data_IF_348453689493
#
_entry.id   IF_348453689493
#
_cell.length_a   1.000
_cell.length_b   1.000
_cell.length_c   1.000
_cell.angle_alpha   90.00
_cell.angle_beta   90.00
_cell.angle_gamma   90.00
#
_symmetry.space_group_name_H-M   'P 1'
#
loop_
_entity.id
_entity.type
_entity.pdbx_description
1 polymer ?
#
# COMPACT_ATOMS: atom_id res chain seq x y z
N UNK A 1 -7.54 40.16 0.51
CA UNK A 1 -7.67 39.16 -0.50
C UNK A 1 -7.29 37.77 0.19
N UNK A 2 -8.19 37.25 1.05
CA UNK A 2 -7.69 36.38 2.36
C UNK A 2 -7.03 34.97 1.72
N UNK A 3 -5.63 34.80 2.49
CA UNK A 3 -5.07 33.38 2.27
C UNK A 3 -5.61 32.34 3.18
N UNK A 4 -6.12 31.76 1.97
CA UNK A 4 -6.46 30.61 2.61
C UNK A 4 -5.79 29.60 2.95
N UNK A 5 -5.63 29.24 4.34
CA UNK A 5 -4.62 28.67 5.00
C UNK A 5 -4.87 26.79 3.67
N UNK A 6 -4.09 26.80 2.80
CA UNK A 6 -3.99 25.31 1.66
C UNK A 6 -3.26 24.34 2.79
N UNK A 7 -4.22 23.28 3.27
CA UNK A 7 -3.28 22.37 4.05
C UNK A 7 -2.53 21.51 2.56
N UNK A 8 -1.47 20.77 2.80
CA UNK A 8 -1.02 20.24 2.12
C UNK A 8 -1.69 19.14 1.45
N UNK A 9 -2.27 19.00 0.07
CA UNK A 9 -3.30 17.57 -0.65
C UNK A 9 -1.76 16.56 -0.44
N UNK A 10 -3.04 15.63 0.60
CA UNK A 10 -2.21 14.44 0.63
C UNK A 10 -2.12 13.21 -1.09
N UNK A 11 -1.68 12.59 -1.23
CA UNK A 11 -0.64 11.53 -1.98
C UNK A 11 -2.18 11.43 -2.82
N UNK A 12 -3.48 11.24 -2.71
CA UNK A 12 -4.69 10.76 -3.32
C UNK A 12 -4.91 12.02 -3.92
N UNK A 13 -5.55 13.04 -3.06
CA UNK A 13 -5.37 14.41 -3.85
C UNK A 13 -5.06 14.86 -4.76
N UNK A 14 -3.52 14.61 -4.54
CA UNK A 14 -2.39 15.19 -5.50
C UNK A 14 -2.44 14.52 -7.04
N UNK A 15 -2.48 13.13 -7.18
CA UNK A 15 -3.25 12.49 -8.29
C UNK A 15 -4.07 12.83 -8.79
N UNK A 16 -5.49 12.74 -8.31
CA UNK A 16 -6.78 13.28 -8.51
C UNK A 16 -6.34 14.53 -9.13
N UNK A 17 -5.44 15.80 -8.81
CA UNK A 17 -5.65 16.72 -9.34
C UNK A 17 -4.62 17.24 -10.71
N UNK A 18 -3.35 15.80 -10.67
CA UNK A 18 -2.50 15.70 -11.58
C UNK A 18 -3.19 14.86 -13.11
N UNK A 19 -4.43 14.49 -12.50
CA UNK A 19 -5.02 13.07 -13.60
C UNK A 19 -6.24 14.32 -14.32
N UNK A 20 -6.49 15.23 -13.90
CA UNK A 20 -7.69 16.30 -14.08
C UNK A 20 -7.14 17.16 -15.02
N UNK A 21 -5.49 17.37 -14.33
CA UNK A 21 -4.72 18.56 -15.18
C UNK A 21 -4.46 17.31 -17.02
N UNK A 22 -3.91 16.75 -16.75
CA UNK A 22 -3.24 15.55 -17.96
C UNK A 22 -4.71 15.55 -18.70
N UNK A 23 -5.54 15.14 -18.25
CA UNK A 23 -7.13 15.10 -18.90
C UNK A 23 -6.75 16.39 -19.85
N UNK A 24 -7.18 17.53 -19.25
CA UNK A 24 -7.38 18.86 -19.33
C UNK A 24 -6.08 19.71 -20.71
N UNK A 25 -4.92 19.23 -20.00
CA UNK A 25 -3.68 19.64 -21.05
C UNK A 25 -3.70 18.77 -22.24
N UNK A 26 -4.34 17.66 -22.04
CA UNK A 26 -3.92 16.45 -23.31
C UNK A 26 -5.34 16.76 -24.71
N UNK A 27 -6.17 17.21 -24.33
CA UNK A 27 -7.22 17.18 -24.61
C UNK A 27 -7.85 15.50 -24.72
N UNK A 28 -7.25 14.51 -24.03
CA UNK A 28 -8.05 12.86 -24.18
C UNK A 28 -9.06 12.88 -23.15
N UNK A 29 -9.89 12.15 -23.92
CA UNK A 29 -11.47 11.79 -23.74
C UNK A 29 -11.08 10.85 -22.07
N UNK A 30 -10.09 10.37 -21.55
CA UNK A 30 -10.23 9.26 -20.77
C UNK A 30 -8.50 9.64 -20.01
N UNK A 31 -8.72 9.87 -18.51
CA UNK A 31 -7.45 9.73 -18.05
C UNK A 31 -7.46 9.23 -16.91
N UNK A 32 -6.17 8.72 -16.31
CA UNK A 32 -6.31 7.98 -14.80
C UNK A 32 -4.86 7.54 -14.49
N UNK A 33 -4.71 7.52 -13.32
CA UNK A 33 -3.41 7.25 -12.62
C UNK A 33 -3.29 6.26 -11.56
N UNK A 34 -2.07 5.72 -10.48
CA UNK A 34 -1.81 5.35 -9.86
C UNK A 34 -0.50 5.20 -8.91
N UNK A 35 -0.19 4.96 -7.70
CA UNK A 35 0.63 5.25 -7.22
C UNK A 35 0.76 3.42 -7.03
N UNK A 36 2.59 3.70 -7.19
CA UNK A 36 3.48 2.02 -7.44
C UNK A 36 3.46 1.71 -5.98
N UNK A 37 2.67 0.59 -5.70
CA UNK A 37 2.77 0.22 -4.09
C UNK A 37 3.66 -1.41 -4.17
N UNK A 38 5.09 -1.82 -3.98
CA UNK A 38 5.43 -3.29 -4.18
C UNK A 38 5.86 -2.87 -6.06
N UNK A 39 5.02 -4.51 -6.28
CA UNK A 39 5.13 -4.78 -7.74
C UNK A 39 4.17 -3.97 -8.65
N UNK A 40 2.51 -3.46 -8.40
CA UNK A 40 1.58 -3.33 -8.28
C UNK A 40 1.31 -1.86 -8.18
N UNK A 41 0.83 -1.09 -8.97
CA UNK A 41 0.09 -0.24 -9.56
C UNK A 41 -1.84 0.05 -9.39
N UNK A 42 -2.05 0.67 -8.39
CA UNK A 42 -3.34 0.48 -8.49
C UNK A 42 -4.29 2.07 -9.07
N UNK A 43 -4.71 2.02 -9.52
CA UNK A 43 -5.92 3.18 -10.24
C UNK A 43 -7.06 3.90 -9.48
N UNK A 44 -6.19 4.55 -8.96
CA UNK A 44 -7.16 5.31 -7.26
C UNK A 44 -7.73 6.76 -8.36
N UNK A 45 -7.07 7.39 -9.28
CA UNK A 45 -7.57 8.45 -9.72
C UNK A 45 -7.97 8.52 -11.14
N UNK A 46 -9.01 8.74 -11.45
CA UNK A 46 -9.91 8.37 -12.74
C UNK A 46 -10.86 10.08 -13.44
N UNK A 47 -10.59 10.41 -14.70
CA UNK A 47 -11.02 11.25 -15.26
C UNK A 47 -11.25 10.92 -16.53
N UNK A 48 -12.93 11.33 -16.87
CA UNK A 48 -13.55 10.73 -18.05
C UNK A 48 -14.85 10.09 -17.99
N UNK A 49 -15.70 9.89 -18.77
CA UNK A 49 -16.44 9.02 -19.04
C UNK A 49 -17.01 7.67 -19.00
N UNK A 50 -17.44 6.73 -18.75
CA UNK A 50 -17.71 5.45 -18.93
C UNK A 50 -16.63 4.45 -18.37
N UNK A 51 -15.38 5.14 -16.98
CA UNK A 51 -14.74 5.13 -17.14
C UNK A 51 -14.36 4.39 -15.43
N UNK A 52 -16.08 3.90 -14.96
CA UNK A 52 -15.89 2.59 -13.69
C UNK A 52 -14.87 1.30 -13.23
N UNK A 53 -14.76 1.18 -15.06
CA UNK A 53 -14.72 -0.32 -15.16
C UNK A 53 -12.62 0.18 -14.62
N UNK A 54 -12.27 0.70 -14.66
CA UNK A 54 -10.28 1.95 -14.67
C UNK A 54 -10.37 1.80 -13.02
N UNK A 55 -11.07 1.83 -12.04
CA UNK A 55 -11.05 2.96 -10.41
C UNK A 55 -10.94 0.99 -10.14
N UNK A 56 -9.96 0.78 -9.17
CA UNK A 56 -9.22 -0.36 -8.45
C UNK A 56 -8.60 -0.88 -9.27
N UNK A 57 -8.49 -0.93 -10.36
CA UNK A 57 -7.35 -1.91 -11.65
C UNK A 57 -5.96 -1.54 -10.89
N UNK A 58 -5.25 -3.22 -10.90
CA UNK A 58 -4.25 -3.41 -10.57
C UNK A 58 -3.75 -3.94 -11.78
N UNK A 59 -2.43 -2.90 -12.20
CA UNK A 59 -1.14 -3.12 -13.04
C UNK A 59 -0.33 -3.56 -12.55
N UNK A 60 0.11 -4.80 -12.81
CA UNK A 60 1.49 -5.69 -12.68
C UNK A 60 2.60 -5.20 -13.14
N UNK A 61 3.76 -4.60 -12.95
CA UNK A 61 5.19 -4.65 -13.46
C UNK A 61 5.10 -5.57 -14.76
N UNK A 62 5.42 -5.35 -15.64
CA UNK A 62 5.69 -6.06 -16.76
C UNK A 62 5.00 -6.44 -17.72
N UNK A 63 3.49 -5.97 -16.97
CA UNK A 63 2.05 -6.65 -17.50
C UNK A 63 1.37 -5.47 -18.21
N UNK A 64 0.53 -5.48 -19.47
CA UNK A 64 -0.15 -4.75 -20.17
C UNK A 64 1.06 -3.95 -20.20
N UNK A 65 0.40 -2.45 -20.72
CA UNK A 65 0.88 -1.31 -21.71
C UNK A 65 1.55 -0.80 -20.27
N UNK A 66 1.14 -0.37 -19.31
CA UNK A 66 1.26 -0.15 -17.98
C UNK A 66 2.72 -0.57 -17.25
N UNK A 67 2.54 -2.24 -17.25
CA UNK A 67 3.60 -2.79 -16.63
C UNK A 67 4.98 -3.27 -17.07
N UNK A 68 5.00 -2.56 -18.83
CA UNK A 68 5.65 -2.37 -19.56
C UNK A 68 6.72 -1.31 -19.15
N UNK A 69 5.92 -0.08 -19.38
CA UNK A 69 5.94 1.22 -19.22
C UNK A 69 6.71 1.47 -17.59
N UNK A 70 6.37 1.11 -16.95
CA UNK A 70 7.06 0.83 -15.09
C UNK A 70 8.56 -0.09 -15.42
N UNK A 71 8.41 -1.35 -16.02
CA UNK A 71 9.47 -1.70 -16.28
C UNK A 71 10.77 -1.48 -17.08
N UNK A 72 10.67 -0.39 -18.28
CA UNK A 72 11.66 -0.11 -18.84
C UNK A 72 11.83 1.14 -18.69
N UNK A 73 10.92 1.81 -17.86
CA UNK A 73 11.31 3.41 -16.96
C UNK A 73 11.12 4.63 -18.28
N UNK A 74 10.14 4.00 -19.17
CA UNK A 74 9.97 5.19 -19.98
C UNK A 74 8.95 5.16 -20.59
N UNK A 75 7.52 5.83 -21.16
CA UNK A 75 6.14 5.91 -21.53
C UNK A 75 6.25 5.32 -22.98
N UNK A 76 5.04 4.63 -22.79
CA UNK A 76 4.99 3.43 -23.41
C UNK A 76 3.36 4.14 -24.44
N UNK A 77 3.07 4.41 -25.61
CA UNK A 77 2.01 4.27 -26.07
C UNK A 77 1.51 2.98 -27.48
N UNK A 78 0.33 2.42 -27.46
CA UNK A 78 -0.23 1.90 -28.82
C UNK A 78 -1.45 3.02 -28.84
N UNK A 79 -1.91 2.64 -30.82
CA UNK A 79 -2.37 3.70 -31.28
C UNK A 79 -3.83 2.25 -31.22
N UNK A 80 -3.68 1.04 -31.36
CA UNK A 80 -5.00 0.36 -30.98
C UNK A 80 -4.33 -0.37 -29.99
N UNK A 81 -5.27 -0.90 -28.62
CA UNK A 81 -4.83 -1.66 -27.54
C UNK A 81 -5.37 -2.68 -28.21
N UNK A 82 -6.48 -3.13 -28.57
CA UNK A 82 -7.02 -4.51 -29.03
C UNK A 82 -6.49 -5.55 -29.94
N UNK A 83 -5.56 -4.70 -30.58
CA UNK A 83 -4.44 -6.08 -31.80
C UNK A 83 -3.17 -5.78 -31.41
N UNK A 84 -2.42 -4.88 -30.27
CA UNK A 84 -1.01 -4.95 -29.77
C UNK A 84 -0.92 -6.25 -29.44
N UNK A 85 0.62 -6.50 -30.24
CA UNK A 85 1.23 -7.60 -30.39
C UNK A 85 2.48 -7.28 -29.41
N UNK A 86 2.53 -6.12 -28.52
CA UNK A 86 3.98 -5.96 -27.83
C UNK A 86 3.63 -5.48 -26.39
N UNK A 87 2.21 -5.99 -26.16
CA UNK A 87 1.88 -5.80 -25.10
C UNK A 87 1.14 -7.36 -24.44
N UNK A 88 0.69 -7.46 -23.17
CA UNK A 88 0.19 -8.79 -22.99
C UNK A 88 -1.41 -7.71 -22.51
N UNK A 89 -2.68 -8.79 -22.46
CA UNK A 89 -3.37 -8.61 -22.77
C UNK A 89 -4.43 -8.93 -21.30
N UNK A 90 -3.51 -8.96 -20.28
CA UNK A 90 -4.49 -9.07 -18.99
C UNK A 90 -5.22 -7.99 -18.37
N UNK A 91 -5.42 -6.54 -18.84
CA UNK A 91 -6.08 -6.11 -18.40
C UNK A 91 -7.56 -5.52 -19.75
N UNK A 92 -7.59 -6.36 -20.82
CA UNK A 92 -8.72 -5.87 -21.45
C UNK A 92 -9.93 -6.02 -21.50
N UNK A 93 -10.23 -6.34 -20.35
CA UNK A 93 -11.92 -6.08 -19.92
C UNK A 93 -12.20 -4.69 -19.38
N UNK A 94 -11.14 -4.61 -18.66
CA UNK A 94 -11.61 -2.99 -17.69
C UNK A 94 -10.31 -1.94 -18.91
N UNK A 95 -10.10 -1.93 -19.68
CA UNK A 95 -9.58 -1.16 -21.09
C UNK A 95 -10.76 -0.91 -22.24
N UNK A 96 -11.58 -2.04 -22.45
CA UNK A 96 -12.25 -2.02 -23.74
C UNK A 96 -13.45 -1.98 -23.10
N UNK A 97 -14.24 -1.87 -21.81
CA UNK A 97 -15.19 -1.64 -21.48
C UNK A 97 -15.86 -0.27 -20.87
N UNK A 98 -13.92 0.54 -20.65
CA UNK A 98 -14.20 1.64 -21.07
C UNK A 98 -13.89 2.23 -22.11
N UNK A 99 -14.06 1.73 -22.89
CA UNK A 99 -14.16 2.30 -25.06
C UNK A 99 -12.59 2.69 -25.28
N UNK A 100 -11.70 1.93 -24.41
CA UNK A 100 -10.22 3.04 -25.11
C UNK A 100 -9.66 2.46 -26.21
N UNK A 101 -9.57 2.22 -27.49
CA UNK A 101 -9.11 2.00 -28.74
C UNK A 101 -7.70 2.73 -28.67
N UNK A 102 -7.03 3.68 -28.41
CA UNK A 102 -5.62 4.41 -28.00
C UNK A 102 -5.34 4.70 -26.52
N UNK A 103 -4.35 3.75 -26.25
CA UNK A 103 -4.05 4.49 -24.78
C UNK A 103 -2.12 4.73 -24.53
N UNK A 104 -1.67 5.55 -23.96
CA UNK A 104 -0.70 5.80 -23.54
C UNK A 104 -0.22 5.33 -22.05
N UNK A 105 0.93 5.41 -21.20
CA UNK A 105 1.40 5.03 -20.13
C UNK A 105 2.92 5.78 -20.04
N UNK A 106 2.38 6.93 -18.73
CA UNK A 106 3.50 7.53 -18.46
C UNK A 106 3.93 6.86 -17.33
N UNK A 107 5.17 6.64 -16.85
CA UNK A 107 5.98 6.03 -15.75
C UNK A 107 6.14 7.41 -15.00
N UNK A 108 5.96 7.99 -13.59
CA UNK A 108 6.62 8.74 -13.19
C UNK A 108 8.10 8.66 -12.28
N UNK A 109 9.26 8.71 -13.01
CA UNK A 109 9.82 8.46 -12.07
C UNK A 109 10.81 9.08 -10.92
N UNK A 110 11.03 8.60 -9.89
CA UNK A 110 11.74 9.17 -8.52
C UNK A 110 13.37 8.24 -7.95
N UNK A 111 14.10 8.52 -8.05
CA UNK A 111 15.21 8.06 -7.62
C UNK A 111 15.50 6.70 -8.24
N UNK A 112 15.35 6.72 -9.67
CA UNK A 112 15.73 5.77 -10.66
C UNK A 112 14.67 4.37 -10.48
N UNK A 113 13.40 4.64 -9.61
CA UNK A 113 12.60 3.74 -9.88
C UNK A 113 11.18 4.89 -10.31
N UNK A 114 10.30 3.51 -10.72
CA UNK A 114 8.35 4.23 -10.85
C UNK A 114 8.09 4.40 -9.47
N UNK A 115 7.16 5.75 -9.34
CA UNK A 115 6.46 6.14 -7.99
C UNK A 115 4.95 6.33 -8.43
N UNK A 116 4.54 6.66 -9.82
CA UNK A 116 3.13 6.65 -10.48
C UNK A 116 2.98 6.17 -12.13
N UNK A 117 2.11 6.09 -12.24
CA UNK A 117 1.64 5.80 -13.66
C UNK A 117 0.60 6.24 -13.83
N UNK A 118 0.55 7.56 -15.06
CA UNK A 118 -0.33 8.32 -15.72
C UNK A 118 -1.02 7.45 -16.93
N UNK A 119 -1.71 7.33 -17.23
CA UNK A 119 -2.53 7.05 -18.09
C UNK A 119 -3.30 7.92 -18.82
N UNK A 120 -3.30 8.11 -20.52
CA UNK A 120 -4.36 8.42 -21.21
C UNK A 120 -4.75 7.65 -22.45
N UNK A 121 -6.12 7.37 -22.25
CA UNK A 121 -6.97 7.27 -23.69
C UNK A 121 -7.28 7.66 -24.43
N UNK A 122 -7.70 7.66 -25.37
CA UNK A 122 -8.62 7.54 -26.92
C UNK A 122 -9.74 6.81 -26.86
N UNK A 123 -10.76 7.14 -27.99
CA UNK A 123 -12.12 6.57 -28.40
C UNK A 123 -11.40 6.23 -29.83
N UNK A 124 -10.65 7.01 -30.41
CA UNK A 124 -10.18 7.04 -31.57
C UNK A 124 -8.86 6.45 -32.12
N UNK A 125 -8.61 5.81 -33.16
CA UNK A 125 -7.20 5.40 -33.75
C UNK A 125 -6.46 6.46 -33.99
N UNK A 126 -4.94 6.53 -33.39
CA UNK A 126 -4.21 7.41 -33.77
C UNK A 126 -3.88 8.70 -33.11
N UNK A 127 -4.68 9.10 -32.17
CA UNK A 127 -4.74 10.39 -31.46
C UNK A 127 -3.95 10.67 -30.39
N UNK A 128 -2.84 9.99 -30.26
CA UNK A 128 -2.09 10.12 -29.06
C UNK A 128 -0.98 10.70 -29.25
N UNK A 129 -0.54 11.06 -30.86
CA UNK A 129 0.69 11.94 -31.21
C UNK A 129 0.98 13.34 -30.57
N UNK A 130 0.06 13.76 -29.90
CA UNK A 130 -0.03 15.32 -29.27
C UNK A 130 -0.08 15.16 -28.17
N UNK A 131 0.37 13.77 -27.41
CA UNK A 131 0.65 13.53 -25.71
C UNK A 131 2.02 13.91 -25.50
N UNK A 132 2.77 14.18 -25.28
CA UNK A 132 4.38 14.07 -25.39
C UNK A 132 4.54 15.37 -25.75
N UNK A 133 3.78 16.70 -25.65
CA UNK A 133 3.87 18.10 -25.51
C UNK A 133 4.25 18.63 -24.89
N UNK A 134 4.94 20.31 -24.61
CA UNK A 134 5.35 20.51 -23.34
C UNK A 134 5.05 20.60 -22.50
N UNK A 135 3.43 20.95 -22.20
CA UNK A 135 2.63 20.63 -21.29
C UNK A 135 3.05 19.48 -20.12
N UNK A 136 2.71 18.49 -20.96
CA UNK A 136 2.79 17.13 -20.17
C UNK A 136 4.07 17.16 -19.87
N UNK A 137 4.85 17.61 -20.11
CA UNK A 137 6.37 17.06 -20.16
C UNK A 137 6.65 18.05 -18.76
N UNK A 138 5.76 19.24 -18.40
CA UNK A 138 6.06 20.29 -17.47
C UNK A 138 5.47 19.72 -16.22
N UNK A 139 3.97 18.93 -16.46
CA UNK A 139 3.17 18.28 -15.67
C UNK A 139 4.11 17.42 -14.75
N UNK A 140 4.50 16.37 -15.48
CA UNK A 140 5.00 15.09 -15.06
C UNK A 140 6.61 15.88 -14.47
N UNK A 141 7.61 16.67 -14.71
CA UNK A 141 8.65 16.80 -14.32
C UNK A 141 7.78 17.57 -12.82
N UNK A 142 6.71 18.44 -12.89
CA UNK A 142 6.45 18.93 -11.33
C UNK A 142 6.06 18.03 -10.45
N UNK A 143 5.15 16.97 -11.06
CA UNK A 143 4.85 15.84 -10.07
C UNK A 143 6.17 15.03 -9.81
N UNK A 144 6.77 14.87 -10.52
CA UNK A 144 8.41 14.11 -9.73
C UNK A 144 9.07 15.54 -8.98
N UNK A 145 8.75 16.23 -8.98
CA UNK A 145 9.79 17.24 -8.17
C UNK A 145 8.90 17.17 -6.59
N UNK A 146 7.69 17.00 -6.50
CA UNK A 146 6.58 16.92 -5.64
C UNK A 146 6.81 15.68 -4.68
N UNK A 147 6.84 14.32 -5.79
CA UNK A 147 6.99 13.35 -4.75
C UNK A 147 8.48 13.25 -4.79
N UNK A 148 9.32 13.53 -5.00
CA UNK A 148 10.87 13.72 -4.47
C UNK A 148 10.67 14.69 -3.57
N UNK A 149 9.96 15.48 -2.85
CA UNK A 149 10.47 16.62 -1.73
C UNK A 149 9.29 15.62 -1.10
N UNK A 150 8.38 15.25 -1.35
CA UNK A 150 7.43 14.05 -0.57
C UNK A 150 8.35 13.31 0.80
N UNK A 151 9.23 12.15 -0.74
CA UNK A 151 10.00 11.34 -0.02
C UNK A 151 11.10 11.54 0.93
N UNK A 152 11.86 12.66 0.05
CA UNK A 152 13.12 13.05 1.12
C UNK A 152 12.11 13.64 2.56
N UNK A 153 11.03 13.95 2.69
CA UNK A 153 10.52 14.28 3.75
C UNK A 153 10.30 13.31 4.94
N UNK A 154 9.96 12.25 4.03
CA UNK A 154 9.08 10.78 4.94
C UNK A 154 10.79 9.80 5.13
N UNK A 155 11.99 10.67 4.39
CA UNK A 155 12.81 9.89 4.88
C UNK A 155 13.50 10.80 6.01
N UNK A 156 13.66 12.03 6.40
CA UNK A 156 13.70 13.03 7.25
C UNK A 156 13.16 12.89 8.58
N UNK A 157 11.67 12.67 8.20
CA UNK A 157 11.13 12.34 9.36
C UNK A 157 11.25 10.89 10.00
N UNK A 158 12.44 11.10 11.38
CA UNK A 158 12.49 9.55 11.93
C UNK A 158 11.23 8.31 11.24
N UNK A 159 11.40 7.29 11.09
CA UNK A 159 10.79 6.23 10.33
C UNK A 159 9.80 5.90 12.75
N UNK A 160 9.05 6.77 13.04
CA UNK A 160 8.24 6.49 13.97
C UNK A 160 6.78 6.75 13.39
N UNK A 161 6.43 6.69 12.44
CA UNK A 161 5.23 6.46 11.35
C UNK A 161 5.06 6.23 10.05
N UNK A 162 5.30 4.69 10.25
CA UNK A 162 4.67 4.27 9.31
C UNK A 162 3.40 4.48 8.75
N UNK A 163 2.89 5.93 7.70
CA UNK A 163 1.67 6.04 7.48
C UNK A 163 1.02 4.59 6.68
N UNK A 164 0.74 3.94 7.47
CA UNK A 164 -0.57 3.23 7.32
C UNK A 164 -1.96 4.16 8.51
N UNK A 165 -2.50 5.29 7.65
CA UNK A 165 -3.45 5.56 8.60
C UNK A 165 -4.13 4.56 8.69
N UNK A 166 -4.35 4.04 10.10
CA UNK A 166 -5.39 3.18 10.48
C UNK A 166 -6.15 4.27 10.66
N UNK A 167 -8.29 3.59 10.33
CA UNK A 167 -8.95 4.99 10.12
C UNK A 167 -8.96 4.56 11.39
N UNK A 168 -8.59 4.98 12.61
CA UNK A 168 -8.57 4.70 13.91
C UNK A 168 -7.85 5.67 14.49
N UNK A 169 -8.39 7.30 15.19
CA UNK A 169 -7.73 7.75 15.99
C UNK A 169 -6.53 7.24 16.83
N UNK A 170 -5.56 7.68 17.08
CA UNK A 170 -4.43 7.27 17.81
C UNK A 170 -4.78 6.67 19.36
N UNK A 171 -5.89 7.32 20.14
CA UNK A 171 -6.36 6.51 21.28
C UNK A 171 -6.92 5.67 21.02
N UNK A 172 -7.69 5.25 19.97
CA UNK A 172 -8.59 4.42 19.85
C UNK A 172 -7.74 3.27 19.57
N UNK A 173 -6.95 3.49 18.35
CA UNK A 173 -5.64 2.43 18.38
C UNK A 173 -4.68 2.06 19.29
N UNK A 174 -4.69 2.34 19.97
CA UNK A 174 -4.09 1.95 21.12
C UNK A 174 -4.80 1.19 22.41
N UNK A 175 -6.20 1.80 22.39
CA UNK A 175 -7.50 0.91 22.67
C UNK A 175 -7.77 -0.57 21.93
N UNK A 176 -7.53 -0.52 21.02
CA UNK A 176 -7.68 -1.64 19.97
C UNK A 176 -6.46 -2.66 20.00
N UNK A 177 -5.59 -2.04 20.54
CA UNK A 177 -4.12 -2.89 20.98
C UNK A 177 -4.48 -3.76 22.16
N UNK A 178 -5.10 -2.42 22.95
CA UNK A 178 -4.68 -3.34 24.37
C UNK A 178 -5.65 -4.62 24.76
N UNK A 179 -7.19 -3.92 24.07
CA UNK A 179 -7.94 -5.35 23.85
C UNK A 179 -7.78 -6.21 22.71
N UNK A 180 -6.59 -6.26 22.02
CA UNK A 180 -6.46 -7.54 20.69
C UNK A 180 -4.99 -8.45 21.66
N UNK A 181 -4.31 -7.92 22.82
CA UNK A 181 -3.44 -8.46 23.37
C UNK A 181 -3.97 -9.19 24.99
N UNK A 182 -5.56 -8.61 25.58
CA UNK A 182 -5.48 -9.42 26.47
C UNK A 182 -6.94 -10.38 25.60
N UNK A 183 -7.54 -10.24 24.31
CA UNK A 183 -8.32 -11.23 24.08
C UNK A 183 -7.20 -12.61 23.77
N UNK A 184 -5.98 -11.99 23.31
CA UNK A 184 -4.91 -12.89 23.15
C UNK A 184 -4.74 -14.33 24.70
N UNK A 185 -4.59 -13.20 25.44
CA UNK A 185 -3.98 -13.57 26.70
C UNK A 185 -5.41 -14.53 27.13
N UNK A 186 -6.76 -13.97 27.02
CA UNK A 186 -7.43 -14.92 27.65
C UNK A 186 -7.95 -16.58 26.82
N UNK A 187 -7.92 -16.13 24.99
CA UNK A 187 -7.83 -17.43 24.50
C UNK A 187 -7.02 -18.40 24.69
N UNK A 188 -5.50 -18.15 25.66
CA UNK A 188 -4.74 -19.17 25.84
C UNK A 188 -5.19 -20.23 26.93
N UNK A 189 -6.09 -19.49 27.64
CA UNK A 189 -6.96 -20.41 28.96
C UNK A 189 -7.94 -21.30 28.80
N UNK A 190 -8.55 -21.05 27.14
CA UNK A 190 -9.82 -21.50 26.45
C UNK A 190 -9.49 -23.15 26.31
N UNK A 191 -10.10 -24.18 26.67
CA UNK A 191 -9.72 -25.28 26.33
C UNK A 191 -10.79 -26.16 25.29
N UNK A 192 -11.75 -25.35 25.04
CA UNK A 192 -13.02 -25.67 24.57
C UNK A 192 -12.44 -25.29 22.78
N UNK A 193 -12.37 -26.15 22.00
CA UNK A 193 -12.16 -25.92 20.99
C UNK A 193 -12.74 -25.16 19.72
N UNK A 194 -14.36 -25.41 20.07
CA UNK A 194 -15.40 -24.44 19.08
C UNK A 194 -14.99 -22.85 19.79
N UNK A 195 -15.25 -23.15 21.59
CA UNK A 195 -14.93 -21.46 21.52
C UNK A 195 -13.34 -20.84 21.12
N UNK A 196 -12.19 -21.32 21.30
CA UNK A 196 -11.18 -21.14 20.31
C UNK A 196 -11.18 -20.72 19.35
N UNK A 197 -12.10 -21.47 18.28
CA UNK A 197 -11.93 -20.95 16.94
C UNK A 197 -13.00 -20.09 16.79
N UNK A 198 -13.59 -19.35 17.77
CA UNK A 198 -14.72 -18.46 17.31
C UNK A 198 -13.63 -17.04 18.17
N UNK A 199 -12.82 -17.30 19.14
CA UNK A 199 -11.54 -16.29 19.51
C UNK A 199 -10.83 -15.95 18.78
N UNK A 200 -10.45 -16.93 18.15
CA UNK A 200 -9.40 -17.12 17.04
C UNK A 200 -10.11 -15.93 15.72
N UNK A 201 -10.82 -16.28 15.07
CA UNK A 201 -12.09 -15.12 14.10
C UNK A 201 -11.97 -13.62 14.63
N UNK A 202 -12.10 -13.92 15.92
CA UNK A 202 -12.06 -12.43 16.67
C UNK A 202 -10.95 -11.66 16.31
N UNK A 203 -9.93 -12.33 16.84
CA UNK A 203 -8.59 -11.85 17.46
C UNK A 203 -8.10 -11.77 15.31
N UNK A 204 -8.66 -12.64 14.29
CA UNK A 204 -8.35 -11.72 12.73
C UNK A 204 -9.08 -10.70 13.12
N UNK A 205 -10.00 -10.27 12.97
CA UNK A 205 -10.56 -8.90 12.89
C UNK A 205 -10.40 -7.89 13.31
N UNK A 206 -9.99 -8.35 14.64
CA UNK A 206 -9.25 -6.88 15.17
C UNK A 206 -8.02 -6.71 14.75
N UNK A 207 -7.09 -7.38 14.26
CA UNK A 207 -5.97 -7.60 13.55
C UNK A 207 -6.31 -6.40 12.05
N UNK A 208 -7.30 -7.00 11.55
CA UNK A 208 -7.65 -6.50 10.31
C UNK A 208 -8.07 -5.16 10.85
N UNK A 209 -9.00 -4.94 11.79
CA UNK A 209 -8.99 -2.99 11.74
C UNK A 209 -7.88 -2.36 12.09
N UNK A 210 -6.96 -2.82 13.00
CA UNK A 210 -5.87 -2.32 13.48
C UNK A 210 -4.94 -2.09 11.70
N UNK A 211 -5.07 -2.86 10.83
CA UNK A 211 -3.66 -2.59 9.25
C UNK A 211 -2.72 -4.06 9.66
N UNK A 212 -2.46 -4.91 11.02
CA UNK A 212 -2.33 -5.88 10.71
C UNK A 212 -2.68 -6.85 9.74
N UNK A 213 -2.45 -7.00 8.19
CA UNK A 213 -2.59 -7.92 7.51
C UNK A 213 -1.41 -9.12 7.31
N UNK A 214 -1.90 -10.06 7.25
CA UNK A 214 -0.73 -11.46 6.97
C UNK A 214 -0.36 -10.68 5.51
N UNK A 215 0.88 -10.39 4.50
CA UNK A 215 0.63 -10.78 3.17
C UNK A 215 0.58 -12.36 3.24
N UNK A 216 -0.17 -12.29 1.88
CA UNK A 216 -0.52 -13.25 0.73
C UNK A 216 0.39 -13.28 0.30
N UNK A 217 0.70 -14.69 0.30
CA UNK A 217 1.99 -15.75 -0.42
C UNK A 217 3.16 -15.08 -0.76
N UNK A 218 4.01 -15.14 -0.04
CA UNK A 218 5.51 -14.93 -0.48
C UNK A 218 6.72 -14.56 0.72
N UNK A 219 7.83 -15.05 0.58
CA UNK A 219 8.69 -15.32 1.71
C UNK A 219 8.42 -14.43 2.69
N UNK A 220 7.61 -14.16 3.58
CA UNK A 220 6.82 -13.28 4.67
C UNK A 220 7.68 -13.92 5.97
N UNK A 221 8.20 -13.60 6.96
CA UNK A 221 8.61 -13.94 8.03
C UNK A 221 7.37 -14.16 8.86
N UNK A 222 7.23 -15.88 9.67
CA UNK A 222 6.27 -16.47 10.33
C UNK A 222 6.64 -16.39 11.43
N UNK A 223 5.93 -15.59 12.05
CA UNK A 223 5.69 -15.50 13.72
C UNK A 223 4.75 -16.54 14.06
N UNK A 224 5.20 -17.75 15.02
CA UNK A 224 4.55 -18.66 15.87
C UNK A 224 3.29 -17.93 16.58
N UNK A 225 2.21 -18.59 17.11
CA UNK A 225 1.24 -18.02 18.17
C UNK A 225 2.02 -17.67 19.15
N UNK A 226 2.77 -18.57 19.90
CA UNK A 226 3.46 -18.36 21.01
C UNK A 226 4.22 -17.01 21.20
N UNK A 227 4.96 -16.85 20.00
CA UNK A 227 6.07 -15.64 19.68
C UNK A 227 4.82 -14.29 19.36
N UNK A 228 3.87 -14.55 18.42
CA UNK A 228 2.66 -13.16 18.92
C UNK A 228 2.48 -13.05 20.19
N UNK A 229 1.87 -14.10 20.80
CA UNK A 229 1.71 -13.71 22.32
C UNK A 229 2.64 -12.91 22.86
N UNK A 230 3.62 -13.55 23.17
CA UNK A 230 4.63 -13.03 23.68
C UNK A 230 5.02 -11.35 22.93
N UNK A 231 5.10 -11.36 21.73
CA UNK A 231 4.95 -9.69 21.29
C UNK A 231 4.06 -8.85 21.50
N UNK A 232 2.83 -9.29 21.80
CA UNK A 232 1.78 -9.04 22.01
C UNK A 232 1.93 -7.85 23.19
N UNK A 233 2.51 -8.79 24.11
CA UNK A 233 2.02 -8.24 25.68
C UNK A 233 3.30 -7.60 25.90
N UNK A 234 4.57 -7.41 25.30
CA UNK A 234 5.89 -6.61 25.11
C UNK A 234 5.70 -5.22 24.62
N UNK A 235 4.31 -5.39 23.48
CA UNK A 235 3.82 -3.90 22.70
C UNK A 235 3.06 -3.48 24.21
N UNK A 236 2.43 -4.00 24.87
CA UNK A 236 1.76 -2.99 25.73
C UNK A 236 2.91 -2.95 27.01
N UNK A 237 3.93 -3.11 27.16
CA UNK A 237 5.17 -2.76 27.83
C UNK A 237 5.29 -3.85 28.91
N UNK A 238 4.34 -4.65 29.00
CA UNK A 238 4.72 -5.71 30.06
C UNK A 238 6.62 -5.62 29.84
N UNK A 239 7.09 -6.20 31.19
CA UNK A 239 8.11 -7.18 31.69
C UNK A 239 7.92 -8.33 31.35
N UNK A 240 9.34 -9.03 30.95
CA UNK A 240 9.32 -10.71 30.81
C UNK A 240 8.60 -11.91 31.86
N UNK A 241 8.31 -10.92 33.12
CA UNK A 241 7.85 -11.53 34.63
C UNK A 241 5.99 -11.54 34.29
N UNK A 242 5.94 -9.78 34.06
CA UNK A 242 3.97 -9.88 33.47
C UNK A 242 4.16 -10.46 32.51
N UNK A 243 4.43 -10.71 31.47
CA UNK A 243 4.05 -11.31 29.87
C UNK A 243 3.71 -12.74 30.29
N UNK A 244 4.67 -13.29 31.22
CA UNK A 244 4.57 -15.17 31.42
C UNK A 244 3.66 -15.12 32.79
N UNK A 245 2.91 -14.69 33.55
CA UNK A 245 2.06 -14.81 34.05
C UNK A 245 1.39 -14.56 33.52
N UNK A 246 0.80 -13.62 32.41
CA UNK A 246 -0.49 -13.58 31.60
C UNK A 246 -0.49 -14.49 30.73
N UNK A 247 0.54 -14.77 30.17
CA UNK A 247 0.40 -16.22 29.22
C UNK A 247 0.96 -17.58 29.81
N UNK A 248 0.55 -17.29 30.94
CA UNK A 248 1.02 -19.02 31.57
C UNK A 248 2.62 -19.54 31.53
N UNK A 249 3.41 -18.60 31.79
CA UNK A 249 4.49 -19.03 31.21
C UNK A 249 5.81 -18.88 31.99
N UNK A 250 7.13 -19.47 31.95
CA UNK A 250 8.11 -18.95 33.00
C UNK A 250 8.63 -17.75 32.17
N UNK A 251 9.33 -16.88 32.97
CA UNK A 251 10.55 -15.83 32.40
C UNK A 251 11.07 -16.39 31.21
N UNK A 252 11.72 -17.74 31.72
CA UNK A 252 13.03 -17.66 30.75
C UNK A 252 12.06 -18.58 29.13
N UNK A 253 11.18 -18.77 29.44
CA UNK A 253 10.04 -19.12 28.02
C UNK A 253 10.23 -18.03 27.55
N UNK A 254 9.47 -16.94 27.97
CA UNK A 254 9.51 -16.33 27.05
C UNK A 254 10.61 -15.42 26.92
N UNK A 255 11.79 -15.22 27.32
CA UNK A 255 12.81 -15.00 26.85
C UNK A 255 13.45 -15.38 25.32
N UNK A 256 13.15 -17.11 25.57
CA UNK A 256 13.28 -17.50 24.28
C UNK A 256 12.66 -17.59 23.03
N UNK A 257 11.44 -17.45 23.66
CA UNK A 257 10.56 -16.85 22.39
C UNK A 257 10.86 -15.38 22.47
N UNK A 258 10.99 -14.14 22.58
CA UNK A 258 11.65 -12.81 22.44
C UNK A 258 12.73 -13.26 21.34
N UNK A 259 14.06 -13.94 21.69
CA UNK A 259 14.58 -15.09 20.98
C UNK A 259 14.59 -14.84 19.80
N UNK A 260 13.81 -15.83 19.72
CA UNK A 260 13.25 -16.70 18.53
C UNK A 260 12.79 -15.65 17.49
N UNK A 261 11.40 -15.12 17.90
CA UNK A 261 11.30 -14.00 16.93
C UNK A 261 12.04 -13.03 16.92
N UNK A 262 12.64 -12.14 17.65
CA UNK A 262 13.82 -11.01 17.23
C UNK A 262 14.77 -11.84 16.27
N UNK A 263 15.23 -12.93 15.90
CA UNK A 263 15.92 -13.24 15.13
C UNK A 263 15.10 -13.79 14.02
N UNK A 264 13.75 -14.18 13.34
CA UNK A 264 13.09 -14.24 12.60
C UNK A 264 12.90 -12.62 11.75
N UNK A 265 12.59 -11.89 12.72
CA UNK A 265 12.35 -10.39 12.46
C UNK A 265 14.01 -10.02 11.96
N UNK A 266 14.80 -10.73 12.03
CA UNK A 266 16.03 -9.59 11.89
C UNK A 266 16.66 -8.51 13.04
N UNK A 267 16.34 -8.77 13.66
CA UNK A 267 16.80 -7.50 14.27
C UNK A 267 16.97 -7.84 16.01
N UNK A 268 17.56 -6.87 16.65
CA UNK A 268 18.16 -7.08 18.48
C UNK A 268 17.46 -6.07 19.03
N UNK A 269 16.59 -7.13 20.32
CA UNK A 269 15.92 -6.46 21.31
C UNK A 269 14.28 -6.57 21.13
N UNK A 270 14.14 -6.43 22.27
CA UNK A 270 12.89 -6.54 22.36
C UNK A 270 11.68 -5.50 22.14
N UNK A 271 11.78 -4.45 21.62
CA UNK A 271 11.24 -2.84 21.04
C UNK A 271 11.53 -2.97 19.95
N UNK A 272 12.58 -3.56 19.13
CA UNK A 272 13.01 -3.64 17.61
C UNK A 272 12.30 -4.58 17.18
N UNK A 273 11.84 -5.98 17.77
CA UNK A 273 11.18 -7.21 17.60
C UNK A 273 9.72 -6.76 17.54
N UNK A 274 9.27 -6.04 18.38
CA UNK A 274 7.73 -5.20 17.72
C UNK A 274 7.65 -4.10 17.38
N UNK A 275 8.58 -2.98 16.78
CA UNK A 275 8.58 -2.49 16.23
C UNK A 275 9.14 -2.94 14.87
N UNK A 276 9.28 -3.71 14.52
CA UNK A 276 9.43 -4.98 13.49
C UNK A 276 8.41 -5.69 12.80
N UNK A 277 7.84 -6.61 13.73
CA UNK A 277 6.64 -7.29 14.20
C UNK A 277 5.52 -6.10 13.22
N UNK A 278 5.20 -5.34 13.48
CA UNK A 278 4.20 -3.85 13.38
C UNK A 278 4.04 -3.69 11.94
N UNK A 279 5.84 -3.24 11.86
CA UNK A 279 6.03 -2.72 9.85
C UNK A 279 6.13 -4.44 9.05
N UNK A 280 5.71 -5.35 9.88
CA UNK A 280 5.64 -6.38 9.07
C UNK A 280 4.21 -7.00 8.69
N UNK A 281 3.11 -5.99 9.72
CA UNK A 281 1.95 -6.28 9.93
C UNK A 281 1.44 -7.62 10.52
N UNK A 282 2.69 -8.16 11.05
CA UNK A 282 2.41 -9.09 12.49
C UNK A 282 1.99 -9.42 13.49
N UNK A 283 1.99 -7.61 13.98
CA UNK A 283 1.24 -7.23 15.52
C UNK A 283 0.64 -5.55 15.13
N UNK A 284 -0.91 -6.15 15.45
CA UNK A 284 -1.60 -4.48 15.44
C UNK A 284 -0.78 -2.86 16.03
#
# INVERSE_FOLDING_TARGET
MAMRNLEPLNDEQLLDVVVSEFARVTGLPVAFGGYLRGATTTVTAVEGEHTNSLHGLRVARGRGLGGRAMEELRPRFTPDYAHSRNITHDYDREILDAGIVSLVAIPIITAGATRAVLYGGSRANGELAGVFRRPVTELTESLCRELRVRDEVARRVPRGRSNTESPLPAPQLEELRASYAELRSASTAVTDPAVRARLTAVEERLARLSGAVPPPDGEAVRLTRRETDVLSQVALGSTNAEAGQALDLTEGTVKAYLKSASAKLGVSGRYAAVAAARRERLLP
#
